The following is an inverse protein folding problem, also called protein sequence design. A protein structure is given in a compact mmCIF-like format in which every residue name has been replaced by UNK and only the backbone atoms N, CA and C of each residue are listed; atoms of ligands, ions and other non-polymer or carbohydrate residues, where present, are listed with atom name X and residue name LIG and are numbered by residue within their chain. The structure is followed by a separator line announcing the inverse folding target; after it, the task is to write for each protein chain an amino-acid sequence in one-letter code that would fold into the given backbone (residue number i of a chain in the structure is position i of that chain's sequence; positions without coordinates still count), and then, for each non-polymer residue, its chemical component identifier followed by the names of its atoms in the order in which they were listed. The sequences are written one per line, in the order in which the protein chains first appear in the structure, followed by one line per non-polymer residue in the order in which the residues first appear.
data_IF_520301373986
#
_entry.id   IF_520301373986
#
_cell.length_a   1.000
_cell.length_b   1.000
_cell.length_c   1.000
_cell.angle_alpha   90.00
_cell.angle_beta   90.00
_cell.angle_gamma   90.00
#
_symmetry.space_group_name_H-M   'P 1'
#
loop_
_entity.id
_entity.type
_entity.pdbx_description
1 polymer ?
#
# COMPACT_ATOMS: atom_id res chain seq x y z
N UNK A 1 8.99 -47.27 17.68
CA UNK A 1 8.00 -46.58 18.02
C UNK A 1 7.56 -45.49 17.09
N UNK A 2 7.33 -45.34 15.98
CA UNK A 2 7.74 -44.11 15.27
C UNK A 2 5.70 -43.66 14.98
N UNK A 3 5.75 -42.36 15.46
CA UNK A 3 3.71 -41.85 14.99
C UNK A 3 3.94 -41.67 13.29
N UNK A 4 3.19 -41.99 12.87
CA UNK A 4 2.85 -41.31 11.43
C UNK A 4 2.56 -40.55 11.44
N UNK A 5 3.21 -39.18 10.53
CA UNK A 5 2.21 -37.67 10.58
C UNK A 5 1.49 -37.58 10.17
N UNK A 6 0.05 -36.45 10.53
CA UNK A 6 -0.61 -36.68 10.15
C UNK A 6 -1.00 -36.11 8.33
N UNK A 7 -1.84 -37.29 7.94
CA UNK A 7 -2.18 -36.70 5.86
C UNK A 7 -3.29 -35.77 6.16
N UNK A 8 -2.60 -34.10 6.06
CA UNK A 8 -3.48 -33.01 5.66
C UNK A 8 -3.66 -33.59 4.37
N UNK A 9 -5.13 -34.10 4.19
CA UNK A 9 -6.30 -34.62 3.33
C UNK A 9 -6.60 -32.81 3.08
N UNK A 10 -6.25 -32.37 2.02
CA UNK A 10 -7.04 -31.40 1.26
C UNK A 10 -8.34 -31.39 0.91
N UNK A 11 -8.50 -30.77 2.07
CA UNK A 11 -10.56 -31.00 2.05
C UNK A 11 -11.03 -29.98 0.65
N UNK A 12 -10.95 -30.44 -0.51
CA UNK A 12 -11.05 -29.86 -1.65
C UNK A 12 -12.70 -29.57 -1.64
N UNK A 13 -13.45 -28.27 -0.68
CA UNK A 13 -14.68 -27.69 -0.53
C UNK A 13 -15.60 -27.96 -1.60
N UNK A 14 -16.37 -28.72 -2.15
CA UNK A 14 -17.77 -28.17 -2.43
C UNK A 14 -18.01 -28.27 -4.25
N UNK A 15 -16.95 -28.53 -4.92
CA UNK A 15 -17.19 -28.65 -6.34
C UNK A 15 -18.02 -30.20 -6.71
N UNK A 16 -19.40 -29.31 -7.47
CA UNK A 16 -20.42 -30.02 -8.17
C UNK A 16 -20.20 -30.28 -9.55
N UNK A 17 -20.27 -31.44 -10.04
CA UNK A 17 -20.02 -31.84 -11.58
C UNK A 17 -20.88 -32.25 -12.23
N UNK A 18 -21.43 -32.28 -13.53
CA UNK A 18 -22.46 -32.62 -14.45
C UNK A 18 -21.75 -34.17 -15.15
N UNK A 19 -22.44 -34.90 -15.49
CA UNK A 19 -21.99 -36.14 -15.93
C UNK A 19 -21.06 -35.57 -17.14
N UNK A 20 -21.67 -34.36 -18.03
CA UNK A 20 -21.06 -34.03 -19.61
C UNK A 20 -19.48 -33.44 -19.14
N UNK A 21 -19.52 -32.69 -17.97
CA UNK A 21 -17.79 -32.27 -17.90
C UNK A 21 -16.62 -33.40 -17.58
N UNK A 22 -17.04 -34.65 -17.19
CA UNK A 22 -16.55 -35.84 -16.52
C UNK A 22 -16.18 -36.55 -18.01
N UNK A 23 -16.52 -36.15 -19.62
CA UNK A 23 -16.53 -37.50 -20.62
C UNK A 23 -15.07 -37.13 -20.66
N UNK A 24 -14.41 -37.85 -21.20
CA UNK A 24 -12.85 -38.15 -21.08
C UNK A 24 -12.31 -38.54 -19.92
N UNK A 25 -12.34 -38.58 -19.11
CA UNK A 25 -12.07 -38.44 -17.30
C UNK A 25 -11.23 -39.83 -17.15
N UNK A 26 -10.10 -40.73 -16.94
CA UNK A 26 -9.63 -41.82 -16.92
C UNK A 26 -10.07 -42.33 -15.81
N UNK A 27 -10.78 -43.69 -15.55
CA UNK A 27 -11.66 -44.32 -14.82
C UNK A 27 -12.98 -44.34 -15.19
N UNK A 28 -13.94 -43.41 -15.58
CA UNK A 28 -15.03 -43.54 -16.05
C UNK A 28 -15.69 -44.55 -17.60
N UNK A 29 -16.72 -44.28 -17.80
CA UNK A 29 -17.16 -44.64 -18.53
C UNK A 29 -17.05 -43.60 -19.87
N UNK A 30 -16.84 -44.41 -21.35
CA UNK A 30 -16.41 -43.11 -22.40
C UNK A 30 -17.64 -42.02 -23.10
N UNK A 31 -19.02 -42.98 -22.47
CA UNK A 31 -20.23 -42.04 -22.88
C UNK A 31 -20.89 -42.05 -21.66
N UNK A 32 -21.13 -40.69 -21.69
CA UNK A 32 -22.55 -39.62 -20.85
C UNK A 32 -23.50 -40.42 -20.22
N UNK A 33 -24.43 -41.78 -20.71
CA UNK A 33 -24.74 -42.09 -20.40
C UNK A 33 -24.57 -43.44 -19.34
N UNK A 34 -23.37 -43.71 -19.76
CA UNK A 34 -22.85 -44.80 -18.82
C UNK A 34 -22.05 -43.99 -17.54
N UNK A 35 -21.64 -42.94 -17.71
CA UNK A 35 -21.15 -42.14 -16.45
C UNK A 35 -22.13 -41.79 -15.48
N UNK A 36 -23.34 -41.35 -16.12
CA UNK A 36 -24.70 -41.21 -14.99
C UNK A 36 -25.00 -42.57 -14.54
N UNK A 37 -25.11 -43.17 -15.15
CA UNK A 37 -25.34 -44.65 -14.41
C UNK A 37 -24.63 -45.14 -13.35
N UNK A 38 -23.01 -44.89 -13.98
CA UNK A 38 -22.01 -45.14 -12.77
C UNK A 38 -21.92 -44.13 -11.48
N UNK A 39 -22.49 -43.03 -12.07
CA UNK A 39 -22.43 -42.16 -10.84
C UNK A 39 -23.70 -42.33 -9.93
N UNK A 40 -24.82 -42.65 -10.50
CA UNK A 40 -26.09 -42.35 -9.68
C UNK A 40 -25.83 -43.75 -9.10
N UNK A 41 -25.34 -45.18 -9.49
CA UNK A 41 -24.49 -45.97 -8.42
C UNK A 41 -23.70 -45.92 -7.60
N UNK A 42 -22.55 -45.17 -7.82
CA UNK A 42 -21.57 -44.97 -6.55
C UNK A 42 -22.46 -43.70 -5.64
N UNK A 43 -23.35 -42.86 -5.46
CA UNK A 43 -24.21 -42.11 -5.35
C UNK A 43 -25.41 -42.50 -4.30
N UNK A 44 -25.89 -43.68 -4.97
CA UNK A 44 -26.69 -43.99 -4.55
C UNK A 44 -27.62 -44.15 -2.69
N UNK A 45 -26.76 -44.30 -1.91
CA UNK A 45 -27.04 -44.30 -0.90
C UNK A 45 -27.16 -42.78 0.21
N UNK A 46 -26.33 -42.16 -0.82
CA UNK A 46 -25.77 -40.66 -0.40
C UNK A 46 -26.73 -39.55 -0.66
N UNK A 47 -27.91 -38.78 -0.25
CA UNK A 47 -28.14 -37.69 -0.91
C UNK A 47 -26.99 -36.33 -1.09
N UNK A 48 -26.58 -36.52 0.15
CA UNK A 48 -25.96 -35.10 -0.09
C UNK A 48 -24.73 -35.12 -1.09
N UNK A 49 -24.14 -36.48 -1.83
CA UNK A 49 -23.53 -36.32 -2.97
C UNK A 49 -24.18 -35.73 -4.75
N UNK A 50 -25.56 -35.76 -4.63
CA UNK A 50 -25.92 -35.43 -5.70
C UNK A 50 -26.92 -34.17 -4.96
N UNK A 51 -27.25 -33.27 -6.59
CA UNK A 51 -28.08 -32.62 -6.53
C UNK A 51 -28.83 -31.95 -7.82
N UNK A 52 -29.93 -31.91 -8.22
CA UNK A 52 -30.61 -30.92 -9.51
C UNK A 52 -30.25 -29.28 -9.74
N UNK A 53 -29.64 -29.58 -10.75
CA UNK A 53 -29.07 -28.08 -11.01
C UNK A 53 -30.79 -27.34 -11.08
N UNK A 54 -30.53 -25.88 -10.48
CA UNK A 54 -31.44 -25.09 -10.69
C UNK A 54 -31.67 -24.43 -11.89
N UNK A 55 -32.86 -24.77 -12.45
CA UNK A 55 -33.23 -24.42 -13.75
C UNK A 55 -33.04 -25.45 -15.00
N UNK A 56 -32.63 -26.44 -14.68
CA UNK A 56 -31.99 -27.50 -15.57
C UNK A 56 -32.73 -28.70 -15.37
N UNK A 57 -33.18 -29.77 -16.56
CA UNK A 57 -33.34 -31.24 -15.97
C UNK A 57 -32.36 -31.74 -15.52
N UNK A 58 -30.95 -31.28 -15.38
CA UNK A 58 -29.30 -32.22 -15.01
C UNK A 58 -29.15 -32.17 -13.75
N UNK A 59 -28.47 -33.46 -13.47
CA UNK A 59 -28.08 -33.50 -12.21
C UNK A 59 -26.70 -33.45 -12.00
N UNK A 60 -26.00 -32.82 -10.35
CA UNK A 60 -24.63 -32.59 -10.55
C UNK A 60 -24.35 -33.42 -9.50
N UNK A 61 -22.84 -34.57 -9.43
CA UNK A 61 -22.35 -35.05 -8.60
C UNK A 61 -21.33 -34.21 -8.09
N UNK A 62 -21.15 -34.40 -6.84
CA UNK A 62 -20.05 -34.02 -5.90
C UNK A 62 -18.74 -34.62 -6.39
N UNK A 63 -17.73 -33.65 -5.99
CA UNK A 63 -16.22 -34.19 -6.56
C UNK A 63 -15.97 -35.79 -6.12
N UNK A 64 -16.58 -35.91 -4.49
CA UNK A 64 -16.22 -36.93 -3.66
C UNK A 64 -16.51 -38.42 -4.25
N UNK A 65 -17.97 -38.68 -5.24
CA UNK A 65 -18.53 -39.63 -5.95
C UNK A 65 -17.11 -40.58 -6.48
N UNK A 66 -16.65 -39.70 -7.21
CA UNK A 66 -15.30 -40.03 -8.49
C UNK A 66 -14.65 -40.92 -7.90
N UNK A 67 -14.03 -42.01 -8.50
CA UNK A 67 -13.21 -42.91 -7.85
C UNK A 67 -11.90 -41.99 -8.17
N UNK A 68 -10.89 -41.77 -7.36
CA UNK A 68 -9.64 -41.22 -6.84
C UNK A 68 -8.81 -40.82 -7.85
N UNK A 69 -8.51 -41.77 -8.97
CA UNK A 69 -7.80 -41.68 -10.12
C UNK A 69 -8.79 -40.29 -10.93
N UNK A 70 -10.14 -40.64 -11.10
CA UNK A 70 -10.82 -39.07 -11.42
C UNK A 70 -10.85 -38.27 -10.77
N UNK A 71 -11.33 -38.13 -9.64
CA UNK A 71 -10.90 -37.00 -9.07
C UNK A 71 -9.26 -35.94 -9.49
N UNK A 72 -8.63 -36.84 -9.09
CA UNK A 72 -7.47 -36.13 -8.85
C UNK A 72 -7.06 -35.23 -10.86
N UNK A 73 -7.62 -36.17 -11.48
CA UNK A 73 -7.68 -35.78 -13.10
C UNK A 73 -8.83 -34.85 -13.19
N UNK A 74 -10.04 -34.25 -12.23
CA UNK A 74 -10.41 -33.17 -12.36
C UNK A 74 -9.97 -31.79 -11.77
N UNK A 75 -9.36 -32.50 -10.85
CA UNK A 75 -8.28 -31.23 -9.55
C UNK A 75 -7.83 -30.80 -10.31
N UNK A 76 -6.82 -31.05 -11.45
CA UNK A 76 -5.77 -30.96 -12.16
C UNK A 76 -6.33 -29.97 -13.53
N UNK A 77 -7.23 -30.84 -14.08
CA UNK A 77 -7.82 -29.87 -15.13
C UNK A 77 -8.38 -28.58 -15.20
N UNK A 78 -9.55 -28.65 -13.47
CA UNK A 78 -9.95 -27.19 -13.15
C UNK A 78 -8.82 -26.62 -12.20
N UNK A 79 -7.49 -26.66 -11.93
CA UNK A 79 -6.42 -25.86 -11.16
C UNK A 79 -5.70 -25.65 -12.94
N UNK A 80 -5.60 -26.25 -13.78
CA UNK A 80 -4.67 -25.47 -14.95
C UNK A 80 -5.86 -24.40 -15.87
N UNK A 81 -7.34 -24.66 -15.52
CA UNK A 81 -8.16 -23.44 -15.94
C UNK A 81 -8.11 -22.52 -15.30
N UNK A 82 -7.76 -22.40 -14.40
CA UNK A 82 -7.61 -21.53 -13.05
C UNK A 82 -6.35 -20.58 -13.34
N UNK A 83 -5.42 -21.61 -13.51
CA UNK A 83 -3.96 -20.75 -13.98
C UNK A 83 -4.23 -19.97 -15.92
N UNK A 84 -5.06 -20.95 -16.29
CA UNK A 84 -5.27 -20.49 -17.87
C UNK A 84 -6.01 -19.02 -17.56
N UNK A 85 -7.25 -19.01 -17.03
CA UNK A 85 -7.69 -17.92 -16.83
C UNK A 85 -7.26 -16.16 -16.31
N UNK A 86 -6.40 -17.05 -15.27
CA UNK A 86 -5.33 -15.66 -14.42
C UNK A 86 -3.98 -15.21 -15.79
N UNK A 87 -3.98 -15.94 -16.52
CA UNK A 87 -2.85 -15.54 -18.05
C UNK A 87 -4.08 -14.62 -18.73
N UNK A 88 -5.51 -14.83 -19.18
CA UNK A 88 -5.78 -14.20 -19.92
C UNK A 88 -6.86 -13.18 -19.75
N UNK A 89 -6.70 -12.95 -18.32
CA UNK A 89 -7.65 -11.37 -17.61
C UNK A 89 -6.39 -10.41 -17.42
N UNK A 90 -6.52 -9.69 -18.82
CA UNK A 90 -6.04 -8.18 -18.19
C UNK A 90 -6.34 -7.75 -17.07
N UNK A 91 -5.62 -7.46 -16.16
CA UNK A 91 -6.17 -6.98 -15.12
C UNK A 91 -7.12 -5.59 -15.20
N UNK A 92 -8.38 -6.09 -14.98
CA UNK A 92 -9.90 -5.17 -14.70
C UNK A 92 -9.05 -3.86 -13.78
N UNK A 93 -9.33 -2.74 -14.33
CA UNK A 93 -8.59 -1.69 -12.98
C UNK A 93 -9.52 -1.42 -12.09
N UNK A 94 -9.45 -2.30 -10.79
CA UNK A 94 -9.54 -2.09 -9.64
C UNK A 94 -8.69 -0.71 -9.63
N UNK A 95 -9.95 0.27 -8.55
CA UNK A 95 -9.34 1.42 -7.98
C UNK A 95 -7.42 1.12 -7.35
N UNK A 96 -6.82 1.32 -7.85
CA UNK A 96 -5.17 1.02 -7.10
C UNK A 96 -5.22 1.87 -5.96
N UNK A 97 -5.44 0.86 -4.65
CA UNK A 97 -5.22 0.82 -3.65
C UNK A 97 -3.71 1.07 -3.51
N UNK A 98 -3.35 2.07 -3.21
CA UNK A 98 -1.72 2.65 -3.60
C UNK A 98 -1.07 1.42 -2.63
N UNK A 99 -0.61 0.34 -3.36
CA UNK A 99 0.28 -0.62 -2.87
C UNK A 99 1.45 0.01 -3.40
N UNK A 100 2.39 0.02 -2.50
CA UNK A 100 3.78 0.58 -2.48
C UNK A 100 4.63 -0.40 -3.89
N UNK A 101 4.57 0.25 -4.76
CA UNK A 101 5.23 -0.27 -6.10
C UNK A 101 6.80 -0.94 -5.73
N UNK A 102 6.87 -2.12 -6.24
CA UNK A 102 7.96 -3.09 -6.23
C UNK A 102 9.12 -2.54 -6.82
N UNK A 103 10.43 -2.03 -5.62
CA UNK A 103 11.73 -1.66 -6.28
C UNK A 103 11.67 -1.52 -7.51
N UNK A 104 11.70 -2.95 -8.50
CA UNK A 104 11.68 -3.42 -8.82
C UNK A 104 11.26 -2.95 -10.31
N UNK A 105 10.03 -2.48 -10.06
CA UNK A 105 8.94 -2.10 -11.01
C UNK A 105 9.33 -0.25 -10.90
N UNK A 106 9.64 0.45 -9.76
CA UNK A 106 10.39 1.52 -10.02
C UNK A 106 11.66 1.58 -10.56
N UNK A 107 12.59 0.62 -10.47
CA UNK A 107 14.33 0.88 -11.36
C UNK A 107 13.48 0.60 -12.54
N UNK A 108 12.50 -0.17 -13.21
CA UNK A 108 12.41 -0.54 -14.95
C UNK A 108 12.07 1.22 -15.44
N UNK A 109 10.58 1.89 -14.42
CA UNK A 109 10.51 3.09 -14.70
C UNK A 109 11.52 4.24 -14.61
N UNK A 110 12.59 4.16 -13.80
CA UNK A 110 13.69 4.56 -13.98
C UNK A 110 14.44 4.87 -14.98
N UNK A 111 14.88 3.30 -15.52
CA UNK A 111 15.50 3.81 -16.43
C UNK A 111 14.96 3.58 -17.78
N UNK A 112 13.47 3.51 -18.11
CA UNK A 112 12.53 4.22 -18.99
C UNK A 112 12.60 5.77 -19.08
N UNK A 113 12.93 6.30 -18.10
CA UNK A 113 13.02 8.22 -18.05
C UNK A 113 13.99 8.61 -17.03
N UNK A 114 15.01 9.12 -17.45
CA UNK A 114 16.25 9.31 -17.12
C UNK A 114 16.10 10.15 -16.04
N UNK A 115 15.05 12.02 -16.77
CA UNK A 115 15.11 12.59 -16.05
C UNK A 115 14.02 12.19 -14.42
N UNK A 116 13.06 11.29 -14.15
CA UNK A 116 12.78 11.06 -13.12
C UNK A 116 13.67 10.68 -12.17
N UNK A 117 14.89 9.51 -12.49
CA UNK A 117 16.01 9.17 -11.61
C UNK A 117 16.79 10.43 -11.11
N UNK A 118 16.77 11.35 -12.18
CA UNK A 118 17.74 12.68 -11.93
C UNK A 118 17.15 13.39 -10.97
N UNK A 119 15.59 13.36 -11.09
CA UNK A 119 14.53 14.37 -10.38
C UNK A 119 14.79 13.66 -9.01
N UNK A 120 14.65 12.34 -9.01
CA UNK A 120 14.72 11.84 -7.22
C UNK A 120 16.02 11.72 -6.85
N UNK A 121 17.47 11.41 -7.51
CA UNK A 121 18.47 11.52 -6.98
C UNK A 121 18.99 13.11 -6.36
N UNK A 122 18.24 14.26 -7.39
CA UNK A 122 18.33 15.49 -6.82
C UNK A 122 17.34 16.39 -5.13
N UNK A 123 16.48 15.73 -5.33
CA UNK A 123 15.58 15.20 -4.21
C UNK A 123 16.25 14.80 -2.98
N UNK A 124 17.00 14.02 -3.21
CA UNK A 124 17.28 13.84 -1.79
C UNK A 124 18.53 14.75 -1.27
N UNK A 125 18.18 14.48 0.19
CA UNK A 125 19.22 15.53 1.48
C UNK A 125 20.64 14.50 1.55
N UNK A 126 21.86 15.35 1.49
CA UNK A 126 22.90 14.75 1.91
C UNK A 126 23.19 13.55 3.19
N UNK A 127 22.20 13.83 4.15
CA UNK A 127 21.66 12.89 4.75
C UNK A 127 21.33 11.38 4.50
N UNK A 128 20.26 11.09 3.21
CA UNK A 128 19.94 10.39 3.08
C UNK A 128 20.77 9.77 1.86
N UNK A 129 21.88 10.18 0.75
CA UNK A 129 22.72 10.43 0.26
C UNK A 129 23.28 9.71 1.72
N UNK A 130 24.34 9.59 2.69
CA UNK A 130 25.18 9.59 3.16
C UNK A 130 24.79 7.93 3.67
N UNK A 131 23.00 7.70 4.16
CA UNK A 131 22.68 6.44 4.66
C UNK A 131 22.46 5.44 3.19
N UNK A 132 22.32 6.27 1.93
CA UNK A 132 22.97 5.18 0.86
C UNK A 132 23.81 4.83 0.93
N UNK A 133 24.61 5.19 0.68
CA UNK A 133 26.19 4.87 0.40
C UNK A 133 26.83 3.76 1.39
N UNK A 134 25.97 4.12 2.90
CA UNK A 134 26.49 3.29 3.91
C UNK A 134 25.66 2.30 3.71
N UNK A 135 24.92 1.97 3.33
CA UNK A 135 23.88 0.92 2.74
C UNK A 135 24.87 0.22 1.91
N UNK A 136 24.87 0.47 0.31
CA UNK A 136 26.08 0.63 -0.51
C UNK A 136 27.36 -0.59 -0.18
N UNK A 137 27.77 -0.05 0.91
CA UNK A 137 28.92 -0.16 1.25
C UNK A 137 28.92 -1.34 1.93
N UNK A 138 27.85 -2.05 2.85
CA UNK A 138 27.46 -3.10 4.00
C UNK A 138 27.34 -3.70 2.38
N UNK A 139 26.22 -3.98 1.54
CA UNK A 139 25.78 -4.83 0.58
C UNK A 139 26.58 -5.67 -0.38
N UNK A 140 28.16 -4.24 -0.46
CA UNK A 140 29.61 -4.91 -1.29
C UNK A 140 30.25 -5.88 -0.14
N UNK A 141 30.21 -5.50 1.31
CA UNK A 141 31.10 -6.64 2.51
C UNK A 141 30.16 -7.70 2.07
N UNK A 142 28.95 -8.00 1.83
CA UNK A 142 27.97 -9.02 1.71
C UNK A 142 28.85 -9.76 0.50
N UNK A 143 28.81 -9.16 -0.92
CA UNK A 143 29.23 -9.78 -1.74
C UNK A 143 30.78 -10.03 -1.94
N UNK A 144 31.23 -9.57 -1.25
CA UNK A 144 32.83 -9.76 -0.86
C UNK A 144 33.19 -11.44 -0.12
N UNK A 145 32.28 -11.81 1.00
CA UNK A 145 31.94 -12.53 1.87
C UNK A 145 31.84 -13.81 0.73
N UNK A 146 30.41 -13.45 0.03
CA UNK A 146 29.93 -14.42 -0.61
C UNK A 146 31.18 -15.18 -2.08
N UNK A 147 32.06 -13.95 -2.67
CA UNK A 147 33.00 -14.42 -3.54
C UNK A 147 34.29 -14.71 -2.50
N UNK A 148 33.86 -14.77 -1.39
CA UNK A 148 35.11 -15.68 -0.62
C UNK A 148 34.88 -17.02 -0.38
N UNK A 149 33.75 -17.50 -0.84
CA UNK A 149 32.86 -18.49 -0.41
C UNK A 149 32.42 -18.61 0.51
N UNK A 150 31.67 -18.03 1.37
CA UNK A 150 30.45 -17.84 2.31
C UNK A 150 29.27 -17.78 1.66
N UNK A 151 27.69 -18.61 2.00
CA UNK A 151 26.88 -18.57 1.58
C UNK A 151 26.50 -17.09 2.01
N UNK A 152 25.68 -16.29 0.64
CA UNK A 152 24.79 -15.25 1.12
C UNK A 152 24.04 -14.89 2.66
N UNK A 153 23.36 -15.83 3.27
CA UNK A 153 22.86 -16.21 4.29
C UNK A 153 23.98 -16.14 5.33
N UNK A 154 24.69 -16.48 5.25
CA UNK A 154 26.26 -16.82 6.18
C UNK A 154 26.51 -15.42 5.79
N UNK A 155 27.06 -14.73 5.40
CA UNK A 155 27.73 -13.73 5.25
C UNK A 155 26.83 -12.05 5.93
N UNK A 156 25.33 -12.64 5.72
CA UNK A 156 24.39 -11.28 6.02
C UNK A 156 24.25 -11.79 7.76
N UNK A 157 24.14 -13.00 7.81
CA UNK A 157 23.85 -13.17 9.43
C UNK A 157 25.13 -12.55 10.40
N UNK A 158 26.41 -12.88 10.27
CA UNK A 158 28.02 -12.33 10.62
C UNK A 158 27.80 -10.98 10.41
N UNK A 159 27.48 -10.21 9.42
CA UNK A 159 27.61 -8.73 9.37
C UNK A 159 26.75 -8.42 10.08
N UNK A 160 25.77 -9.06 10.21
CA UNK A 160 24.25 -8.52 11.09
C UNK A 160 24.56 -8.61 12.87
N UNK A 161 25.31 -9.71 13.00
CA UNK A 161 25.52 -10.04 14.64
C UNK A 161 26.88 -9.01 14.95
N UNK A 162 28.05 -9.12 13.93
CA UNK A 162 28.92 -8.54 14.31
C UNK A 162 28.82 -6.50 14.31
N UNK A 163 27.74 -6.39 13.46
CA UNK A 163 27.21 -4.71 13.73
C UNK A 163 26.63 -4.66 15.08
N UNK A 164 25.79 -5.87 15.56
CA UNK A 164 25.11 -5.47 17.04
C UNK A 164 26.15 -5.41 18.31
N UNK A 165 27.00 -6.62 18.13
CA UNK A 165 28.24 -6.73 19.10
C UNK A 165 29.31 -5.46 19.07
N UNK A 166 29.13 -4.53 17.71
CA UNK A 166 30.11 -3.74 17.93
C UNK A 166 31.87 -4.24 17.43
N UNK A 167 31.86 -5.57 16.66
CA UNK A 167 32.67 -6.15 16.46
C UNK A 167 33.39 -6.10 15.03
N UNK A 168 33.02 -5.19 14.37
CA UNK A 168 33.22 -5.16 13.03
C UNK A 168 33.95 -4.44 13.39
N UNK A 169 35.12 -3.89 11.89
CA UNK A 169 35.66 -3.09 11.48
C UNK A 169 35.24 -1.51 11.33
N UNK A 170 36.07 -1.02 11.93
CA UNK A 170 35.30 0.75 12.23
C UNK A 170 34.95 1.31 11.76
N UNK A 171 35.60 1.61 10.46
CA UNK A 171 34.46 1.62 8.67
C UNK A 171 33.72 0.81 8.14
N UNK A 172 33.41 -0.31 8.75
CA UNK A 172 32.11 -1.05 8.56
C UNK A 172 31.03 -0.70 9.61
N UNK A 173 31.72 -0.69 11.31
CA UNK A 173 30.43 -0.20 12.03
C UNK A 173 30.15 1.16 12.14
N UNK A 174 31.06 2.37 11.25
CA UNK A 174 30.34 3.56 10.79
C UNK A 174 29.20 3.18 9.87
N UNK A 175 29.45 2.73 8.67
CA UNK A 175 28.68 2.35 8.03
C UNK A 175 27.49 1.49 8.13
N UNK A 176 27.21 0.68 9.22
CA UNK A 176 26.19 0.24 9.74
C UNK A 176 25.21 0.93 11.00
N UNK A 177 26.16 1.98 11.14
CA UNK A 177 25.55 2.59 12.07
C UNK A 177 24.78 4.08 11.55
N UNK A 178 25.27 4.47 10.36
CA UNK A 178 24.89 5.48 9.48
C UNK A 178 23.38 5.14 8.74
N UNK A 179 23.63 3.50 7.69
CA UNK A 179 22.72 2.73 7.17
C UNK A 179 21.24 2.66 8.48
N UNK A 180 21.48 2.59 9.85
CA UNK A 180 20.26 2.54 10.18
C UNK A 180 19.46 3.85 11.38
N UNK A 181 19.18 4.53 9.95
CA UNK A 181 18.85 5.94 10.71
C UNK A 181 17.71 6.28 11.34
N UNK A 182 17.33 4.95 11.89
CA UNK A 182 16.32 4.81 13.31
C UNK A 182 16.87 4.60 14.70
N UNK A 183 18.08 5.24 14.48
CA UNK A 183 18.69 4.80 16.28
C UNK A 183 18.15 5.44 17.21
N UNK A 184 17.06 4.10 17.92
CA UNK A 184 16.34 4.23 19.30
C UNK A 184 17.35 3.67 20.05
N UNK A 185 16.93 3.55 21.62
CA UNK A 185 18.15 3.60 22.54
C UNK A 185 18.25 1.78 22.96
N UNK A 186 17.30 0.92 21.98
CA UNK A 186 17.16 -0.34 21.86
C UNK A 186 17.39 -0.95 20.88
N UNK A 187 17.85 -0.23 19.29
CA UNK A 187 17.68 -0.62 17.97
C UNK A 187 19.21 -0.64 17.50
N UNK A 188 19.89 -1.35 18.26
CA UNK A 188 21.83 -1.37 17.73
C UNK A 188 21.77 -2.02 16.34
N UNK A 189 22.99 -1.50 15.93
CA UNK A 189 23.40 -2.72 14.70
C UNK A 189 21.91 -2.69 13.41
N UNK A 190 22.16 -3.67 12.33
CA UNK A 190 21.51 -3.86 11.17
C UNK A 190 20.79 -5.20 11.55
N UNK A 191 19.05 -5.37 10.79
CA UNK A 191 18.74 -6.76 10.90
C UNK A 191 18.93 -7.21 9.35
N UNK A 192 19.21 -8.73 9.50
CA UNK A 192 19.51 -9.43 8.53
C UNK A 192 18.54 -9.44 7.28
N UNK A 193 17.12 -9.41 7.67
CA UNK A 193 15.98 -9.30 6.76
C UNK A 193 16.49 -7.41 5.77
N UNK A 194 16.82 -6.67 6.42
CA UNK A 194 17.04 -5.44 5.74
C UNK A 194 18.57 -5.28 4.62
N UNK A 195 19.18 -6.07 5.53
CA UNK A 195 20.68 -6.43 4.54
C UNK A 195 20.15 -7.04 3.54
N UNK A 196 19.71 -8.17 3.51
CA UNK A 196 18.93 -8.38 2.22
C UNK A 196 18.49 -8.20 1.44
N UNK A 197 17.92 -7.45 1.99
CA UNK A 197 17.27 -6.61 1.16
C UNK A 197 17.82 -5.46 0.10
N UNK A 198 18.93 -4.67 0.79
CA UNK A 198 19.71 -4.13 0.25
C UNK A 198 20.45 -4.61 -0.42
N UNK A 199 21.28 -5.69 -0.32
CA UNK A 199 22.11 -6.80 -1.08
C UNK A 199 21.46 -6.77 -2.77
N UNK A 200 20.07 -7.46 -2.48
CA UNK A 200 18.82 -7.52 -3.70
C UNK A 200 18.88 -6.05 -4.74
N UNK A 201 18.73 -5.22 -3.63
CA UNK A 201 18.76 -3.80 -4.40
C UNK A 201 20.13 -3.36 -5.16
N UNK A 202 21.14 -3.46 -4.59
CA UNK A 202 22.59 -3.57 -4.74
C UNK A 202 22.76 -4.16 -6.27
N UNK A 203 22.40 -5.58 -6.17
CA UNK A 203 22.71 -6.50 -7.19
C UNK A 203 21.93 -5.93 -8.52
N UNK A 204 20.31 -5.26 -8.14
CA UNK A 204 19.61 -5.34 -9.29
C UNK A 204 20.24 -3.85 -10.50
N UNK A 205 21.26 -2.92 -9.45
CA UNK A 205 21.13 -1.61 -9.94
C UNK A 205 22.90 -2.17 -10.76
N UNK A 206 22.97 -0.90 -12.28
CA UNK A 206 24.19 -0.50 -12.62
C UNK A 206 24.58 0.64 -12.93
N UNK A 207 24.20 1.75 -12.39
CA UNK A 207 24.93 2.59 -12.14
C UNK A 207 24.40 3.30 -10.92
N UNK A 208 25.74 3.95 -10.29
CA UNK A 208 25.63 4.56 -9.01
C UNK A 208 24.11 5.59 -8.40
N UNK A 209 23.36 6.44 -9.95
CA UNK A 209 22.76 6.97 -9.30
C UNK A 209 21.48 6.05 -9.44
N UNK A 210 21.17 5.26 -10.13
CA UNK A 210 20.02 4.06 -9.65
C UNK A 210 20.69 3.60 -7.95
N UNK A 211 21.71 3.00 -8.02
CA UNK A 211 22.19 2.86 -6.25
C UNK A 211 21.67 3.81 -5.08
N UNK A 212 21.89 4.91 -5.32
CA UNK A 212 21.73 6.32 -4.52
C UNK A 212 20.06 6.09 -4.25
N UNK A 213 19.46 6.27 -6.04
CA UNK A 213 17.96 5.99 -5.77
C UNK A 213 17.15 5.11 -4.96
N UNK A 214 17.41 4.01 -5.28
CA UNK A 214 16.97 2.68 -4.42
C UNK A 214 17.28 2.18 -3.01
N UNK A 215 18.59 2.97 -2.98
CA UNK A 215 19.25 2.32 -1.42
C UNK A 215 18.69 3.66 -0.27
N UNK A 216 18.83 4.77 -1.15
CA UNK A 216 18.16 5.83 0.28
C UNK A 216 17.04 5.90 1.37
N UNK A 217 16.75 6.16 2.05
CA UNK A 217 15.57 6.03 2.47
C UNK A 217 14.69 6.76 2.42
N UNK A 218 13.14 6.17 2.15
CA UNK A 218 12.37 6.56 1.21
C UNK A 218 12.10 8.06 2.57
N UNK A 219 11.35 9.12 1.62
CA UNK A 219 10.94 10.51 2.09
C UNK A 219 9.55 9.80 3.30
N UNK A 220 9.60 10.82 4.83
CA UNK A 220 8.50 10.66 4.95
C UNK A 220 7.55 11.26 3.89
N UNK A 221 6.31 11.33 3.71
CA UNK A 221 5.30 11.81 2.67
C UNK A 221 4.23 12.89 3.85
N UNK A 222 4.74 13.87 3.90
CA UNK A 222 3.87 14.91 4.82
C UNK A 222 2.47 14.26 4.54
N UNK A 223 1.68 14.60 5.44
CA UNK A 223 0.49 13.87 6.03
C UNK A 223 -0.36 15.31 5.56
N UNK A 224 -1.08 15.56 4.45
CA UNK A 224 -1.72 16.70 3.94
C UNK A 224 -2.80 16.67 4.85
N UNK A 225 -3.10 17.76 5.75
CA UNK A 225 -4.81 18.18 6.00
C UNK A 225 -6.06 17.24 5.29
N UNK A 226 -5.70 17.43 3.85
CA UNK A 226 -7.13 16.91 3.75
C UNK A 226 -6.98 15.24 3.75
N UNK A 227 -6.25 14.31 3.86
CA UNK A 227 -6.12 13.14 4.02
C UNK A 227 -6.21 12.39 5.65
N UNK A 228 -6.62 13.34 6.40
CA UNK A 228 -6.75 13.37 7.45
C UNK A 228 -8.68 13.19 7.99
N UNK A 229 -8.88 12.12 8.45
CA UNK A 229 -10.73 11.77 8.16
C UNK A 229 -11.13 12.64 9.57
N UNK A 230 -10.31 12.76 10.26
CA UNK A 230 -11.22 13.84 11.74
C UNK A 230 -11.11 15.28 11.41
N UNK A 231 -10.09 15.32 10.50
CA UNK A 231 -9.81 16.96 10.62
C UNK A 231 -10.73 17.75 10.36
N UNK A 232 -11.80 17.61 9.47
CA UNK A 232 -12.76 18.40 9.04
C UNK A 232 -14.11 18.33 10.06
N UNK A 233 -13.99 17.09 11.28
CA UNK A 233 -14.39 17.37 12.47
C UNK A 233 -14.13 18.26 13.34
N UNK A 234 -12.77 18.22 13.58
CA UNK A 234 -12.20 19.09 14.28
C UNK A 234 -12.68 20.79 14.06
N UNK A 235 -11.90 21.06 12.29
CA UNK A 235 -12.68 22.24 12.23
C UNK A 235 -14.09 22.93 12.40
N UNK A 236 -14.87 21.95 12.05
CA UNK A 236 -16.11 22.66 12.59
C UNK A 236 -16.01 23.32 14.21
N UNK A 237 -15.59 22.82 15.08
CA UNK A 237 -15.39 23.46 16.61
C UNK A 237 -14.63 24.54 16.81
N UNK A 238 -13.45 24.48 15.58
CA UNK A 238 -12.15 25.83 15.42
C UNK A 238 -13.07 26.90 14.78
N UNK A 239 -13.64 26.34 13.57
CA UNK A 239 -14.31 27.28 12.48
C UNK A 239 -15.76 28.25 13.17
N UNK A 240 -15.31 28.17 14.46
CA UNK A 240 -16.91 28.84 15.04
C UNK A 240 -16.30 31.19 15.08
N UNK A 241 -17.53 31.75 14.85
CA UNK A 241 -17.50 33.34 14.93
C UNK A 241 -16.99 33.69 16.37
N UNK A 242 -17.02 32.78 17.57
CA UNK A 242 -16.58 33.57 18.68
C UNK A 242 -15.40 33.35 19.11
N UNK A 243 -14.54 32.78 18.54
CA UNK A 243 -13.14 32.63 17.82
C UNK A 243 -12.49 31.61 18.78
N UNK A 244 -13.06 30.91 18.98
CA UNK A 244 -12.39 30.18 20.36
C UNK A 244 -10.50 29.42 20.10
N UNK A 245 -10.05 29.28 21.24
CA UNK A 245 -8.87 29.47 21.23
C UNK A 245 -8.98 27.78 21.25
N UNK A 246 -7.37 27.44 20.12
CA UNK A 246 -7.20 26.50 19.50
C UNK A 246 -7.33 24.99 20.90
N UNK A 247 -7.02 25.58 22.00
CA UNK A 247 -7.19 24.10 23.25
C UNK A 247 -8.70 24.09 23.50
N UNK A 248 -9.96 25.32 23.01
CA UNK A 248 -10.86 24.90 23.20
C UNK A 248 -11.42 24.43 22.70
N UNK A 249 -11.12 24.71 21.40
CA UNK A 249 -11.86 23.92 20.11
C UNK A 249 -11.56 22.38 20.20
N UNK A 250 -10.45 22.21 20.73
CA UNK A 250 -9.46 20.41 21.09
C UNK A 250 -11.08 20.15 22.32
N UNK A 251 -11.04 20.68 23.01
CA UNK A 251 -12.32 20.33 23.95
C UNK A 251 -13.25 19.52 23.75
N UNK A 252 -14.30 20.84 22.81
CA UNK A 252 -15.50 20.84 22.57
C UNK A 252 -15.46 19.51 21.42
N UNK A 253 -14.00 19.48 20.90
CA UNK A 253 -13.89 18.19 19.71
C UNK A 253 -13.95 17.21 20.33
N UNK A 254 -13.06 16.83 21.44
CA UNK A 254 -12.88 15.67 22.54
C UNK A 254 -14.11 14.91 23.03
N UNK A 255 -14.97 15.76 23.85
CA UNK A 255 -16.02 15.87 24.15
C UNK A 255 -17.28 15.13 23.40
N UNK A 256 -17.42 15.93 21.84
CA UNK A 256 -18.11 15.42 20.72
C UNK A 256 -17.57 13.88 20.28
N UNK A 257 -16.47 13.62 20.45
CA UNK A 257 -16.05 12.44 19.94
C UNK A 257 -15.91 11.64 20.52
N UNK A 258 -15.92 11.33 22.35
CA UNK A 258 -16.09 10.89 23.29
C UNK A 258 -17.80 10.40 23.28
N UNK A 259 -18.73 11.07 23.08
CA UNK A 259 -20.33 10.75 22.92
C UNK A 259 -20.53 10.42 21.83
N UNK A 260 -20.07 10.31 20.51
CA UNK A 260 -20.36 9.96 19.23
C UNK A 260 -20.15 8.25 19.29
N UNK A 261 -18.78 8.53 19.65
CA UNK A 261 -18.40 6.88 19.41
C UNK A 261 -17.91 6.38 20.92
N UNK A 262 -18.74 6.70 21.84
CA UNK A 262 -18.81 5.79 23.24
C UNK A 262 -18.98 4.25 23.13
N UNK A 263 -19.81 3.77 21.76
CA UNK A 263 -20.19 2.54 21.81
C UNK A 263 -18.66 1.92 21.01
N UNK A 264 -17.70 2.25 21.07
CA UNK A 264 -16.91 1.65 19.72
C UNK A 264 -15.43 2.26 20.21
N UNK A 265 -14.53 1.18 20.73
CA UNK A 265 -13.37 0.95 21.36
C UNK A 265 -12.27 1.52 20.18
N UNK A 266 -12.93 0.76 19.11
CA UNK A 266 -11.46 1.28 18.06
C UNK A 266 -11.32 2.54 17.90
N UNK A 267 -12.45 3.41 17.76
CA UNK A 267 -12.65 4.79 17.60
C UNK A 267 -12.03 5.70 18.63
N UNK A 268 -12.20 5.23 19.51
CA UNK A 268 -12.12 6.10 21.29
C UNK A 268 -10.56 6.14 21.29
N UNK A 269 -9.88 4.91 20.59
CA UNK A 269 -8.65 4.90 20.37
C UNK A 269 -7.84 5.13 19.37
N UNK A 270 -8.52 5.68 18.59
CA UNK A 270 -8.22 6.50 17.50
C UNK A 270 -8.17 7.86 17.21
N UNK A 271 -8.97 8.11 18.58
CA UNK A 271 -8.91 9.60 18.85
C UNK A 271 -7.43 10.57 18.88
N UNK A 272 -7.41 11.94 18.06
CA UNK A 272 -6.22 12.33 17.90
C UNK A 272 -5.89 12.95 19.04
N UNK A 273 -4.70 13.16 19.12
CA UNK A 273 -3.76 13.64 20.45
C UNK A 273 -4.29 15.49 19.99
N UNK A 274 -3.70 16.79 21.16
CA UNK A 274 -4.03 17.58 20.87
C UNK A 274 -2.37 18.19 20.18
N UNK A 275 -1.54 17.71 20.18
CA UNK A 275 -0.65 18.25 19.87
C UNK A 275 -0.76 17.51 18.12
N UNK A 276 -1.18 16.28 17.35
CA UNK A 276 -1.63 15.66 16.04
C UNK A 276 -2.69 16.79 15.32
N UNK A 277 -3.12 17.72 16.08
CA UNK A 277 -4.48 18.82 15.66
C UNK A 277 -3.31 19.77 15.51
N UNK A 278 -2.51 20.35 16.65
CA UNK A 278 -1.58 21.83 16.35
C UNK A 278 -0.96 21.62 14.94
N UNK A 279 -0.23 20.06 14.72
CA UNK A 279 0.57 19.68 13.80
C UNK A 279 -0.12 20.48 12.57
N UNK A 280 -0.83 19.68 11.99
CA UNK A 280 -2.25 20.14 11.00
C UNK A 280 -2.57 21.68 10.92
N UNK A 281 -2.72 22.04 12.14
CA UNK A 281 -2.83 23.50 11.80
C UNK A 281 -1.77 24.25 11.73
N UNK A 282 -0.62 24.48 11.99
CA UNK A 282 0.35 24.82 11.10
C UNK A 282 0.47 25.21 10.18
N UNK A 283 0.18 23.16 9.14
CA UNK A 283 -0.21 23.52 7.38
C UNK A 283 -1.04 24.26 6.80
N UNK A 284 -1.87 24.69 7.13
CA UNK A 284 -2.92 25.49 7.08
C UNK A 284 -2.70 26.82 6.54
N UNK A 285 -3.08 27.10 5.85
CA UNK A 285 -2.76 28.20 4.73
C UNK A 285 -3.17 29.31 5.77
N UNK A 286 -2.99 30.57 5.88
CA UNK A 286 -3.71 31.42 6.50
C UNK A 286 -5.12 32.30 6.32
N UNK A 287 -5.43 32.15 5.50
CA UNK A 287 -6.55 31.92 4.80
C UNK A 287 -7.76 31.15 5.56
N UNK A 288 -7.03 29.45 5.29
CA UNK A 288 -7.89 28.44 5.62
C UNK A 288 -8.47 28.18 7.16
N UNK A 289 -7.43 28.96 7.97
CA UNK A 289 -6.86 29.24 9.39
C UNK A 289 -7.94 30.25 9.90
N UNK A 290 -8.49 31.25 9.27
CA UNK A 290 -9.09 32.51 9.35
C UNK A 290 -10.77 32.10 9.13
N UNK A 291 -10.90 30.92 7.99
CA UNK A 291 -12.15 30.69 7.50
C UNK A 291 -12.91 30.43 8.60
N UNK A 292 -14.14 30.88 8.53
CA UNK A 292 -15.59 31.20 9.26
C UNK A 292 -15.31 31.35 10.47
N UNK A 293 -14.51 31.90 11.02
CA UNK A 293 -13.92 32.84 12.15
C UNK A 293 -14.07 34.26 12.11
N UNK A 294 -13.79 35.03 10.60
CA UNK A 294 -13.75 36.06 10.50
C UNK A 294 -14.62 36.12 9.42
N UNK A 295 -15.46 37.49 9.41
CA UNK A 295 -16.60 37.46 8.32
C UNK A 295 -16.30 39.37 7.74
N UNK A 296 -16.83 39.60 6.25
CA UNK A 296 -16.79 41.15 6.23
C UNK A 296 -15.68 41.84 5.28
N UNK A 297 -15.30 42.68 5.74
CA UNK A 297 -13.92 43.43 5.61
C UNK A 297 -12.58 42.77 5.87
N UNK A 298 -12.17 42.42 7.28
CA UNK A 298 -11.53 41.44 7.71
C UNK A 298 -11.17 40.03 6.31
N UNK A 299 -12.03 39.27 6.31
CA UNK A 299 -12.23 38.05 5.84
C UNK A 299 -11.61 38.48 4.08
N UNK A 300 -11.82 39.37 3.91
CA UNK A 300 -11.78 39.84 2.43
C UNK A 300 -10.42 40.11 2.50
N UNK A 301 -9.79 41.02 3.34
CA UNK A 301 -8.01 40.83 3.58
C UNK A 301 -7.37 39.84 4.06
N UNK A 302 -7.99 38.69 3.92
CA UNK A 302 -7.12 37.61 3.43
C UNK A 302 -7.31 36.86 2.01
N UNK A 303 -7.87 37.67 1.70
CA UNK A 303 -8.12 37.33 0.24
C UNK A 303 -7.10 37.63 -0.62
N UNK A 304 -5.93 37.17 -1.37
CA UNK A 304 -5.31 36.64 -2.08
C UNK A 304 -5.52 38.03 -3.33
N UNK A 305 -6.74 38.04 -3.70
CA UNK A 305 -7.31 38.71 -5.01
C UNK A 305 -8.67 39.27 -4.75
N UNK A 306 -9.03 40.54 -4.93
CA UNK A 306 -9.85 41.28 -5.30
C UNK A 306 -10.83 41.13 -6.55
N UNK A 307 -11.86 40.35 -6.70
CA UNK A 307 -12.45 40.78 -7.67
C UNK A 307 -13.17 41.78 -7.56
N UNK A 308 -13.64 42.48 -8.70
CA UNK A 308 -13.84 43.22 -8.98
C UNK A 308 -15.53 43.32 -9.38
N UNK A 309 -16.55 43.58 -8.55
CA UNK A 309 -17.61 43.09 -9.68
C UNK A 309 -18.34 44.11 -10.92
N UNK A 310 -18.18 43.57 -11.77
CA UNK A 310 -18.36 44.14 -13.09
C UNK A 310 -19.65 44.04 -13.29
N UNK A 311 -20.83 43.88 -12.71
CA UNK A 311 -22.14 43.48 -12.85
C UNK A 311 -22.90 44.87 -12.71
N UNK A 312 -21.76 45.88 -11.97
CA UNK A 312 -22.29 47.37 -11.88
C UNK A 312 -21.67 48.35 -12.60
N UNK A 313 -20.52 47.67 -13.54
CA UNK A 313 -20.02 48.48 -14.43
C UNK A 313 -21.18 48.94 -15.49
N UNK A 314 -21.25 50.53 -15.49
CA UNK A 314 -22.30 51.13 -16.31
C UNK A 314 -21.69 51.21 -17.41
N UNK A 315 -22.57 50.48 -18.76
CA UNK A 315 -22.03 50.30 -20.24
C UNK A 315 -21.38 51.76 -20.84
N UNK A 316 -21.66 52.59 -20.02
CA UNK A 316 -20.74 53.98 -20.63
C UNK A 316 -20.05 54.48 -19.51
N UNK A 317 -19.69 53.79 -18.68
CA UNK A 317 -18.62 54.27 -17.40
C UNK A 317 -17.07 54.34 -17.57
N UNK A 318 -16.48 55.17 -18.46
CA UNK A 318 -15.48 56.06 -19.33
C UNK A 318 -15.93 56.64 -19.20
N UNK A 319 -16.02 57.73 -18.12
CA UNK A 319 -15.62 59.12 -17.85
C UNK A 319 -14.23 59.80 -18.28
N UNK A 320 -14.29 59.96 -19.60
CA UNK A 320 -12.75 60.31 -20.50
C UNK A 320 -12.69 61.91 -19.20
N UNK A 321 -11.44 61.74 -18.61
CA UNK A 321 -11.75 62.86 -18.03
C UNK A 321 -10.85 64.20 -19.07
N UNK A 322 -12.14 64.99 -19.39
CA UNK A 322 -11.44 66.04 -20.36
C UNK A 322 -11.19 67.01 -19.73
N UNK A 323 -9.79 67.18 -19.33
CA UNK A 323 -9.57 68.87 -19.24
C UNK A 323 -9.82 69.82 -19.79
N UNK A 324 -10.87 70.45 -19.60
CA UNK A 324 -11.11 71.96 -19.89
C UNK A 324 -9.67 72.64 -20.15
N UNK A 325 -9.25 72.49 -21.73
CA UNK A 325 -8.14 73.82 -21.75
C UNK A 325 -8.96 74.71 -21.97
N UNK A 326 -8.61 76.30 -21.41
CA UNK A 326 -9.50 77.49 -21.51
C UNK A 326 -8.33 77.89 -22.25
N UNK A 327 -8.59 77.81 -23.60
CA UNK A 327 -8.18 78.74 -24.91
C UNK A 327 -8.83 78.86 -26.16
N UNK A 328 -10.05 79.61 -26.46
CA UNK A 328 -10.56 79.98 -27.90
C UNK A 328 -11.79 79.99 -27.77
#
# INVERSE_FOLDING_TARGET
MAKPLPEQSIRVIGMFLTANELVGIPGLPGTVQGIRNRLNKLSGDHPELIRKRTGTKAFEYHINCLPEAAQDAVKQRHFNAVLEQKKTEKPLENPVAVTAVKPGEELALMRQCPALLEREVSGLTEEQKAVADARAALAMEVLSLVAAGDTRTGAVNRISEQSRSGVLPEYLQRSADNANARKGKSRRGVSPRSLQEWVSLYQSTNSGEERLALLAPGHHKETRPEQVAWFPGFLAHYRNVNGPSLIAAYRSFSDEWDEQYADQPAMLSAKPSYDAVRRLMVKLPKRERAKGRVTGSEARALETYQKRDWSQMPVNGCHGCRKQCPYL
#
